data_IF_303600460192
#
_entry.id   IF_303600460192
#
_cell.length_a   1.000
_cell.length_b   1.000
_cell.length_c   1.000
_cell.angle_alpha   90.00
_cell.angle_beta   90.00
_cell.angle_gamma   90.00
#
_symmetry.space_group_name_H-M   'P 1'
#
loop_
_entity.id
_entity.type
_entity.pdbx_description
1 polymer ?
#
# COMPACT_ATOMS: atom_id res chain seq x y z
N UNK A 1 77.07 -55.11 38.42
CA UNK A 1 77.08 -54.80 36.39
C UNK A 1 75.94 -54.02 35.70
N UNK A 2 76.47 -52.64 36.05
CA UNK A 2 75.28 -51.88 34.95
C UNK A 2 74.80 -52.21 33.60
N UNK A 3 73.79 -52.53 32.96
CA UNK A 3 73.48 -53.08 31.69
C UNK A 3 73.87 -51.89 30.62
N UNK A 4 74.56 -52.17 30.00
CA UNK A 4 74.99 -51.40 28.75
C UNK A 4 73.34 -51.11 28.09
N UNK A 5 73.62 -49.93 28.03
CA UNK A 5 71.99 -49.17 27.43
C UNK A 5 72.60 -49.44 26.03
N UNK A 6 71.70 -49.66 25.55
CA UNK A 6 71.78 -49.78 23.79
C UNK A 6 71.11 -48.97 22.98
N UNK A 7 71.51 -48.03 21.65
CA UNK A 7 70.52 -47.36 21.03
C UNK A 7 69.22 -47.21 20.71
N UNK A 8 68.78 -48.40 20.29
CA UNK A 8 67.32 -48.93 20.56
C UNK A 8 66.29 -47.84 22.30
N UNK A 9 67.31 -48.11 22.81
CA UNK A 9 66.79 -47.79 24.32
C UNK A 9 66.91 -46.02 24.95
N UNK A 10 67.72 -45.46 24.07
CA UNK A 10 67.91 -44.26 24.29
C UNK A 10 66.88 -43.97 23.24
N UNK A 11 66.50 -44.37 22.15
CA UNK A 11 65.39 -43.88 21.29
C UNK A 11 64.19 -43.43 21.43
N UNK A 12 64.00 -44.82 21.96
CA UNK A 12 62.62 -45.23 22.93
C UNK A 12 62.44 -44.11 24.24
N UNK A 13 63.34 -43.44 24.94
CA UNK A 13 63.29 -42.90 26.08
C UNK A 13 63.09 -41.42 25.29
N UNK A 14 63.58 -41.14 24.70
CA UNK A 14 63.31 -39.61 23.44
C UNK A 14 62.84 -39.57 23.55
N UNK A 15 61.11 -40.62 22.34
CA UNK A 15 60.34 -40.97 21.70
C UNK A 15 59.12 -40.76 23.00
N UNK A 16 59.53 -41.26 24.28
CA UNK A 16 58.83 -40.95 25.53
C UNK A 16 58.91 -40.00 25.98
N UNK A 17 59.75 -39.28 26.32
CA UNK A 17 59.66 -37.92 26.54
C UNK A 17 58.99 -36.86 25.76
N UNK A 18 59.76 -37.28 24.37
CA UNK A 18 58.64 -36.17 23.64
C UNK A 18 57.05 -35.98 23.40
N UNK A 19 56.66 -37.62 23.75
CA UNK A 19 55.04 -37.90 23.71
C UNK A 19 54.63 -37.34 25.47
N UNK A 20 55.49 -37.51 26.39
CA UNK A 20 55.10 -37.21 28.10
C UNK A 20 54.78 -35.64 27.60
N UNK A 21 55.55 -35.02 27.81
CA UNK A 21 55.94 -33.47 27.00
C UNK A 21 54.95 -32.95 25.95
N UNK A 22 54.28 -33.49 24.88
CA UNK A 22 52.96 -33.15 23.99
C UNK A 22 51.78 -33.93 25.00
N UNK A 23 51.97 -34.64 25.74
CA UNK A 23 50.72 -35.11 26.50
C UNK A 23 50.57 -34.43 27.75
N UNK A 24 51.47 -33.29 28.34
CA UNK A 24 51.71 -32.30 29.20
C UNK A 24 51.09 -30.92 28.76
N UNK A 25 51.75 -30.77 27.15
CA UNK A 25 51.20 -29.53 26.80
C UNK A 25 49.60 -29.45 26.17
N UNK A 26 49.00 -30.69 25.85
CA UNK A 26 47.23 -30.79 25.30
C UNK A 26 46.88 -30.75 26.97
N UNK A 27 47.07 -31.22 27.93
CA UNK A 27 46.31 -31.44 29.41
C UNK A 27 46.47 -29.97 30.00
N UNK A 28 47.64 -29.28 29.77
CA UNK A 28 47.61 -28.19 30.89
C UNK A 28 47.60 -26.79 29.83
N UNK A 29 47.88 -26.79 28.21
CA UNK A 29 47.98 -25.73 27.80
C UNK A 29 46.95 -25.08 27.19
N UNK A 30 46.40 -26.71 26.27
CA UNK A 30 45.36 -26.61 24.90
C UNK A 30 43.51 -26.64 26.20
N UNK A 31 43.58 -26.55 27.16
CA UNK A 31 42.35 -26.59 28.04
C UNK A 31 41.87 -25.14 28.41
N UNK A 32 43.54 -24.50 28.84
CA UNK A 32 43.28 -23.72 29.53
C UNK A 32 43.59 -22.38 28.66
N UNK A 33 44.24 -22.39 27.69
CA UNK A 33 44.13 -21.11 27.08
C UNK A 33 43.67 -21.06 25.26
N UNK A 34 44.14 -22.40 24.43
CA UNK A 34 43.47 -22.45 23.12
C UNK A 34 41.85 -22.39 23.21
N UNK A 35 41.34 -23.36 23.79
CA UNK A 35 39.46 -23.09 23.80
C UNK A 35 39.19 -22.17 24.77
N UNK A 36 39.34 -21.15 25.44
CA UNK A 36 39.00 -19.68 25.58
C UNK A 36 38.96 -19.08 24.51
N UNK A 37 40.00 -18.76 23.96
CA UNK A 37 40.51 -18.49 22.96
C UNK A 37 39.58 -18.58 21.49
N UNK A 38 39.54 -19.36 21.45
CA UNK A 38 38.37 -19.75 20.43
C UNK A 38 36.91 -19.76 20.36
N UNK A 39 36.41 -20.05 21.54
CA UNK A 39 35.40 -19.50 22.55
C UNK A 39 35.00 -17.82 22.05
N UNK A 40 35.99 -16.75 22.63
CA UNK A 40 35.86 -15.67 22.74
C UNK A 40 36.03 -15.13 21.01
N UNK A 41 36.67 -15.91 20.17
CA UNK A 41 36.68 -15.43 18.64
C UNK A 41 35.25 -15.74 17.93
N UNK A 42 34.95 -17.14 18.34
CA UNK A 42 33.58 -17.16 17.87
C UNK A 42 32.48 -16.27 18.18
N UNK A 43 32.80 -16.02 19.37
CA UNK A 43 31.52 -14.99 19.98
C UNK A 43 31.64 -13.41 19.32
N UNK A 44 32.78 -13.09 19.19
CA UNK A 44 33.10 -11.93 18.24
C UNK A 44 32.46 -12.08 16.82
N UNK A 45 32.84 -13.22 16.13
CA UNK A 45 32.32 -13.40 14.65
C UNK A 45 30.96 -12.97 14.98
N UNK A 46 29.93 -14.11 15.57
CA UNK A 46 28.61 -14.38 15.71
C UNK A 46 28.23 -12.36 15.95
N UNK A 47 28.70 -11.68 16.99
CA UNK A 47 28.26 -10.36 16.56
C UNK A 47 28.53 -9.18 15.71
N UNK A 48 29.50 -9.28 15.35
CA UNK A 48 30.10 -8.88 14.25
C UNK A 48 29.25 -9.59 13.05
N UNK A 49 28.75 -10.52 12.63
CA UNK A 49 27.43 -10.77 11.66
C UNK A 49 26.41 -10.21 12.24
N UNK A 50 26.17 -10.45 13.32
CA UNK A 50 24.97 -9.52 13.81
C UNK A 50 24.97 -7.79 13.53
N UNK A 51 25.73 -7.48 13.76
CA UNK A 51 26.05 -5.46 13.50
C UNK A 51 25.98 -5.52 12.34
N UNK A 52 26.61 -6.15 10.96
CA UNK A 52 26.58 -6.36 9.37
C UNK A 52 25.22 -6.44 8.88
N UNK A 53 24.30 -7.50 10.08
CA UNK A 53 22.91 -7.58 9.25
C UNK A 53 22.22 -6.10 9.49
N UNK A 54 22.34 -5.72 10.68
CA UNK A 54 21.64 -4.56 10.72
C UNK A 54 21.94 -3.47 10.36
N UNK A 55 23.23 -3.33 10.12
CA UNK A 55 23.70 -1.91 9.16
C UNK A 55 23.14 -1.63 8.22
N UNK A 56 22.94 -3.13 7.04
CA UNK A 56 22.58 -3.43 5.91
C UNK A 56 21.09 -3.15 5.80
N UNK A 57 20.59 -3.74 6.86
CA UNK A 57 19.31 -3.37 6.78
C UNK A 57 19.27 -2.41 7.04
N UNK A 58 19.51 -1.09 8.27
CA UNK A 58 19.45 0.41 8.04
C UNK A 58 19.67 0.93 6.97
N UNK A 59 20.88 0.65 6.02
CA UNK A 59 21.39 1.01 4.76
C UNK A 59 20.06 0.95 3.76
N UNK A 60 19.04 0.22 4.14
CA UNK A 60 17.93 0.51 3.14
C UNK A 60 17.15 1.58 3.49
N UNK A 61 16.76 1.54 4.62
CA UNK A 61 15.73 2.89 5.17
C UNK A 61 15.70 3.94 4.38
N UNK A 62 16.94 4.74 3.89
CA UNK A 62 16.94 5.45 3.28
C UNK A 62 16.28 5.62 1.64
N UNK A 63 16.71 4.40 1.29
CA UNK A 63 15.91 4.22 -0.10
C UNK A 63 14.24 4.09 0.62
N UNK A 64 13.86 3.12 1.01
CA UNK A 64 12.38 2.87 1.06
C UNK A 64 11.94 4.67 1.25
N UNK A 65 12.57 5.34 1.95
CA UNK A 65 12.02 6.77 2.64
C UNK A 65 11.56 7.22 1.36
N UNK A 66 12.97 7.16 0.47
CA UNK A 66 12.46 8.06 -0.92
C UNK A 66 11.50 7.44 -1.52
N UNK A 67 11.61 6.49 -2.14
CA UNK A 67 10.22 5.65 -2.40
C UNK A 67 8.44 5.26 -1.75
N UNK A 68 8.84 5.64 -0.60
CA UNK A 68 7.97 6.16 0.21
C UNK A 68 7.14 7.46 0.20
N UNK A 69 7.94 8.67 0.10
CA UNK A 69 8.21 10.40 -0.46
C UNK A 69 7.54 10.43 -1.75
N UNK A 70 8.26 9.58 -2.89
CA UNK A 70 8.22 9.56 -4.46
C UNK A 70 6.40 9.35 -4.40
N UNK A 71 5.83 7.68 -3.73
CA UNK A 71 4.49 6.87 -3.67
C UNK A 71 3.76 7.87 -3.34
N UNK A 72 3.73 8.89 -2.17
CA UNK A 72 3.15 9.55 -1.16
C UNK A 72 3.16 10.91 -2.37
N UNK A 73 4.18 11.64 -2.74
CA UNK A 73 3.88 12.94 -3.99
C UNK A 73 2.97 12.53 -5.42
N UNK A 74 2.83 11.28 -5.48
CA UNK A 74 2.37 10.55 -6.89
C UNK A 74 1.21 10.64 -6.70
N UNK A 75 0.71 10.21 -5.13
CA UNK A 75 -1.05 10.15 -4.51
C UNK A 75 -1.35 11.61 -4.44
N UNK A 76 -0.24 12.52 -4.04
CA UNK A 76 -0.66 14.16 -4.08
C UNK A 76 -1.59 14.54 -5.30
N UNK A 77 -0.85 14.10 -6.27
CA UNK A 77 -1.15 14.35 -7.42
C UNK A 77 -2.09 14.07 -7.94
N UNK A 78 -2.82 12.99 -7.40
CA UNK A 78 -3.99 12.32 -7.88
C UNK A 78 -4.85 11.97 -6.58
N UNK A 79 -5.50 13.76 -6.39
CA UNK A 79 -6.37 13.38 -5.23
C UNK A 79 -7.46 12.74 -5.35
N UNK A 80 -7.62 11.52 -4.94
CA UNK A 80 -8.51 10.43 -4.50
C UNK A 80 -9.66 10.78 -3.65
N UNK A 81 -9.51 12.03 -3.16
CA UNK A 81 -10.51 12.68 -2.40
C UNK A 81 -10.92 13.66 -2.85
N UNK A 82 -12.67 14.62 -3.08
CA UNK A 82 -13.14 15.66 -3.37
C UNK A 82 -12.25 17.08 -3.03
N UNK A 83 -12.24 18.07 -3.66
CA UNK A 83 -11.52 19.04 -3.27
C UNK A 83 -12.18 19.94 -2.46
N UNK A 84 -13.28 19.80 -2.24
CA UNK A 84 -14.38 20.92 -1.92
C UNK A 84 -13.93 21.04 0.08
N UNK A 85 -14.26 22.04 0.36
CA UNK A 85 -13.92 22.13 1.91
C UNK A 85 -15.58 21.04 2.42
N UNK A 86 -16.43 21.23 2.26
CA UNK A 86 -17.86 20.72 2.67
C UNK A 86 -18.62 19.97 1.97
N UNK A 87 -19.83 19.16 2.77
CA UNK A 87 -20.33 18.58 1.85
C UNK A 87 -21.40 19.47 1.00
N UNK A 88 -21.69 20.31 1.37
CA UNK A 88 -22.93 21.24 0.34
C UNK A 88 -22.12 21.24 -0.59
N UNK A 89 -21.06 22.13 -0.68
CA UNK A 89 -19.99 22.32 -1.75
C UNK A 89 -19.62 21.38 -2.93
N UNK A 90 -19.15 20.13 -2.31
CA UNK A 90 -18.89 18.80 -2.92
C UNK A 90 -20.06 18.08 -3.74
N UNK A 91 -21.09 18.49 -3.02
CA UNK A 91 -22.39 17.82 -3.23
C UNK A 91 -22.92 19.04 -5.17
N UNK A 92 -23.22 20.31 -5.22
CA UNK A 92 -23.08 21.21 -5.94
C UNK A 92 -22.08 20.66 -7.06
N UNK A 93 -20.60 20.25 -6.60
CA UNK A 93 -19.34 20.61 -7.07
C UNK A 93 -19.27 19.23 -8.55
N UNK A 94 -19.70 18.12 -7.81
CA UNK A 94 -20.32 16.95 -8.38
C UNK A 94 -21.50 16.99 -9.29
N UNK A 95 -22.41 17.85 -9.09
CA UNK A 95 -23.09 17.93 -10.32
C UNK A 95 -22.63 18.79 -11.00
N UNK A 96 -22.29 20.02 -11.14
CA UNK A 96 -21.36 20.79 -12.03
C UNK A 96 -20.64 19.86 -13.25
N UNK A 97 -19.83 18.68 -12.58
CA UNK A 97 -18.88 17.85 -13.20
C UNK A 97 -19.05 17.07 -14.32
N UNK A 98 -20.63 16.10 -13.63
CA UNK A 98 -21.57 15.50 -14.43
C UNK A 98 -21.78 15.63 -14.99
N UNK A 99 -22.81 17.15 -15.11
CA UNK A 99 -22.95 17.86 -16.66
C UNK A 99 -22.19 18.38 -17.75
N UNK A 100 -20.57 18.44 -17.06
CA UNK A 100 -20.00 18.78 -18.15
C UNK A 100 -19.37 17.60 -18.60
N UNK A 101 -19.34 16.12 -18.04
CA UNK A 101 -18.83 14.88 -18.67
C UNK A 101 -20.07 14.22 -19.20
N UNK A 102 -21.34 14.92 -19.15
CA UNK A 102 -22.53 14.60 -19.83
C UNK A 102 -22.22 14.99 -21.38
N UNK A 103 -22.44 16.37 -21.62
CA UNK A 103 -21.71 17.55 -22.34
C UNK A 103 -20.86 16.97 -23.40
N UNK A 104 -20.08 16.42 -22.69
CA UNK A 104 -18.61 16.02 -23.54
C UNK A 104 -18.76 14.68 -24.44
N UNK A 105 -19.90 14.11 -23.58
CA UNK A 105 -20.22 12.34 -24.15
C UNK A 105 -21.18 12.59 -24.93
N UNK A 106 -22.26 13.51 -25.54
CA UNK A 106 -23.33 13.91 -26.04
C UNK A 106 -23.08 15.66 -26.67
N UNK A 107 -22.19 15.71 -28.11
CA UNK A 107 -22.36 16.81 -28.12
C UNK A 107 -23.47 17.21 -29.26
N UNK A 108 -24.65 18.35 -28.71
CA UNK A 108 -26.15 18.52 -29.13
C UNK A 108 -26.80 17.92 -28.27
N UNK A 109 -26.49 17.36 -27.17
CA UNK A 109 -27.84 16.61 -25.98
C UNK A 109 -28.96 15.38 -26.78
N UNK A 110 -28.72 15.03 -27.80
CA UNK A 110 -29.55 13.96 -28.62
C UNK A 110 -29.29 13.03 -27.98
N UNK A 111 -28.42 12.29 -28.01
CA UNK A 111 -28.55 10.62 -27.08
C UNK A 111 -28.13 10.35 -26.13
N UNK A 112 -27.68 11.44 -24.89
CA UNK A 112 -27.18 11.11 -23.52
C UNK A 112 -27.86 12.64 -23.00
N UNK A 113 -29.24 12.25 -22.02
CA UNK A 113 -30.09 13.85 -21.53
C UNK A 113 -30.21 12.98 -19.88
N UNK A 114 -29.99 14.28 -18.73
CA UNK A 114 -30.03 13.75 -17.47
C UNK A 114 -31.98 14.03 -17.19
N UNK A 115 -32.55 13.14 -16.90
CA UNK A 115 -33.92 13.02 -16.23
C UNK A 115 -33.65 13.09 -14.60
N UNK A 116 -33.64 12.86 -13.56
CA UNK A 116 -33.37 13.06 -12.67
C UNK A 116 -31.83 13.30 -11.71
N UNK A 117 -31.35 14.04 -11.32
CA UNK A 117 -30.12 14.27 -9.60
C UNK A 117 -30.79 14.71 -9.05
N UNK A 118 -30.56 13.81 -7.84
CA UNK A 118 -31.02 13.83 -5.85
C UNK A 118 -30.07 14.07 -5.45
N UNK A 119 -29.55 14.50 -4.42
CA UNK A 119 -27.97 14.71 -3.60
C UNK A 119 -28.56 13.86 -2.31
N UNK A 120 -28.22 12.67 -2.06
CA UNK A 120 -28.19 11.95 -1.14
C UNK A 120 -27.91 12.41 0.37
N UNK A 121 -28.45 13.08 1.33
CA UNK A 121 -27.83 12.90 2.58
C UNK A 121 -28.04 11.60 3.55
N UNK A 122 -26.85 11.33 3.78
CA UNK A 122 -26.25 10.41 4.48
C UNK A 122 -26.04 10.50 5.99
N UNK A 123 -26.93 9.94 7.12
CA UNK A 123 -26.87 10.42 8.35
C UNK A 123 -25.76 9.99 8.99
N UNK A 124 -24.54 10.34 9.00
CA UNK A 124 -23.58 10.11 10.09
C UNK A 124 -22.40 10.93 10.22
N UNK A 125 -21.60 10.54 10.83
CA UNK A 125 -20.31 11.15 11.19
C UNK A 125 -19.14 10.16 10.47
N UNK A 126 -18.43 10.12 9.86
CA UNK A 126 -18.05 9.27 9.25
C UNK A 126 -16.59 9.64 9.53
N UNK A 127 -15.49 8.96 9.70
CA UNK A 127 -14.02 9.57 9.82
C UNK A 127 -13.51 10.08 8.44
N UNK A 128 -14.27 9.83 6.78
CA UNK A 128 -13.95 10.58 5.85
C UNK A 128 -16.07 10.55 5.55
N UNK A 129 -16.21 11.72 5.56
CA UNK A 129 -17.51 11.92 5.23
C UNK A 129 -17.38 11.92 3.52
N UNK A 130 -18.50 11.16 3.11
CA UNK A 130 -18.89 10.48 1.77
C UNK A 130 -20.23 11.37 1.51
N UNK A 131 -19.92 12.00 0.19
CA UNK A 131 -21.14 12.58 -0.86
C UNK A 131 -21.69 11.64 -1.43
N UNK A 132 -23.16 11.42 -1.72
CA UNK A 132 -23.40 10.36 -2.60
C UNK A 132 -24.94 11.48 -3.59
N UNK A 133 -24.65 11.54 -4.72
CA UNK A 133 -25.41 11.99 -5.74
C UNK A 133 -26.35 10.87 -6.76
N UNK A 134 -27.41 10.99 -6.54
CA UNK A 134 -28.56 9.53 -6.91
C UNK A 134 -28.66 10.49 -8.52
N UNK A 135 -27.88 9.45 -9.79
CA UNK A 135 -28.36 9.95 -10.79
C UNK A 135 -28.89 8.95 -11.82
N UNK A 136 -29.97 9.62 -12.42
CA UNK A 136 -31.12 8.89 -13.25
C UNK A 136 -30.46 9.96 -15.07
N UNK A 137 -29.85 8.80 -15.55
CA UNK A 137 -29.46 9.01 -17.08
C UNK A 137 -30.95 8.43 -18.29
N UNK A 138 -31.08 9.04 -19.36
CA UNK A 138 -31.49 8.73 -20.70
C UNK A 138 -30.23 8.40 -21.28
N UNK A 139 -29.84 7.49 -21.72
CA UNK A 139 -28.78 7.98 -22.81
C UNK A 139 -29.03 6.32 -23.68
N UNK A 140 -27.82 6.05 -25.12
CA UNK A 140 -27.89 5.41 -25.94
C UNK A 140 -26.44 4.43 -25.57
N UNK A 141 -26.48 2.95 -25.91
CA UNK A 141 -25.21 2.54 -25.31
C UNK A 141 -23.58 2.95 -25.56
N UNK A 142 -23.39 3.49 -26.71
CA UNK A 142 -22.01 3.88 -26.81
C UNK A 142 -21.84 5.05 -25.46
N UNK A 143 -22.54 6.10 -25.93
CA UNK A 143 -22.68 7.50 -24.92
C UNK A 143 -22.71 6.72 -23.86
N UNK A 144 -23.32 6.37 -22.86
CA UNK A 144 -22.95 5.08 -21.67
C UNK A 144 -21.52 4.66 -21.23
N UNK A 145 -21.21 4.02 -22.36
CA UNK A 145 -20.09 3.22 -22.17
C UNK A 145 -19.04 4.62 -21.80
N UNK A 146 -18.94 5.71 -23.05
CA UNK A 146 -18.16 7.32 -22.91
C UNK A 146 -18.15 7.80 -21.40
N UNK A 147 -19.04 7.99 -20.68
CA UNK A 147 -19.81 8.59 -19.73
C UNK A 147 -19.04 7.71 -18.67
N UNK A 148 -19.50 6.41 -18.49
CA UNK A 148 -18.57 5.60 -17.43
C UNK A 148 -17.54 5.65 -17.51
N UNK A 149 -16.93 5.60 -18.45
CA UNK A 149 -15.49 5.41 -19.06
C UNK A 149 -14.28 6.90 -18.48
N UNK A 150 -15.03 7.94 -18.58
CA UNK A 150 -14.76 9.65 -18.21
C UNK A 150 -15.18 9.62 -16.55
N UNK A 151 -16.07 9.54 -15.84
CA UNK A 151 -15.77 8.59 -14.60
C UNK A 151 -14.79 8.02 -13.87
N UNK A 152 -14.84 7.02 -14.23
CA UNK A 152 -13.61 6.26 -13.77
C UNK A 152 -12.68 6.42 -14.07
N UNK A 153 -12.36 7.02 -15.20
CA UNK A 153 -10.50 7.71 -15.95
C UNK A 153 -10.73 9.13 -15.10
N UNK A 154 -11.59 10.19 -14.00
CA UNK A 154 -11.52 11.23 -13.87
C UNK A 154 -10.52 11.37 -12.73
N UNK A 155 -10.37 12.74 -12.10
CA UNK A 155 -9.82 12.95 -11.25
C UNK A 155 -10.66 14.03 -10.65
N UNK A 156 -10.93 13.84 -8.98
CA UNK A 156 -10.91 13.10 -8.37
C UNK A 156 -11.53 11.80 -8.37
N UNK A 157 -11.08 10.70 -7.69
CA UNK A 157 -12.16 9.13 -7.75
C UNK A 157 -13.11 9.11 -7.38
N UNK A 158 -14.05 8.97 -8.09
CA UNK A 158 -15.08 8.67 -8.15
C UNK A 158 -16.02 7.56 -8.28
N UNK A 159 -17.18 6.84 -7.00
CA UNK A 159 -17.49 5.85 -7.13
C UNK A 159 -18.83 5.63 -7.97
N UNK A 160 -19.47 4.53 -8.67
CA UNK A 160 -20.61 3.85 -8.81
C UNK A 160 -20.98 3.07 -8.02
N UNK A 161 -22.16 3.38 -7.61
CA UNK A 161 -23.24 2.00 -7.11
C UNK A 161 -24.42 1.95 -7.07
N UNK A 162 -24.79 0.95 -7.12
CA UNK A 162 -26.07 0.13 -7.26
C UNK A 162 -26.72 0.88 -8.80
N UNK A 163 -25.81 0.41 -10.01
CA UNK A 163 -25.99 1.15 -11.37
C UNK A 163 -27.19 -0.11 -11.93
N UNK A 164 -28.31 0.63 -12.39
CA UNK A 164 -29.66 -0.34 -12.87
C UNK A 164 -29.60 -0.11 -14.52
N UNK A 165 -30.02 -0.65 -15.14
CA UNK A 165 -29.86 -0.44 -16.87
C UNK A 165 -31.17 -0.61 -17.16
N UNK A 166 -31.96 -0.13 -17.32
CA UNK A 166 -33.03 -0.70 -18.33
C UNK A 166 -33.26 0.00 -19.76
N UNK A 167 -33.76 -0.93 -20.53
CA UNK A 167 -33.80 -0.85 -21.82
C UNK A 167 -35.02 0.35 -21.83
N UNK A 168 -35.11 0.90 -22.73
CA UNK A 168 -36.52 1.87 -23.07
C UNK A 168 -37.21 1.51 -24.20
N UNK A 169 -37.40 0.82 -24.43
CA UNK A 169 -38.35 -0.28 -25.68
C UNK A 169 -39.98 1.27 -25.82
N UNK A 170 -39.68 2.20 -26.36
CA UNK A 170 -41.17 3.06 -26.64
C UNK A 170 -41.43 2.29 -28.00
N UNK A 171 -42.70 1.50 -27.82
CA UNK A 171 -42.87 1.02 -28.68
C UNK A 171 -44.19 1.55 -29.66
N UNK A 172 -43.51 2.75 -30.24
CA UNK A 172 -44.75 3.69 -30.78
C UNK A 172 -44.65 4.07 -32.29
N UNK A 173 -43.09 4.87 -32.23
CA UNK A 173 -42.75 5.65 -33.24
C UNK A 173 -41.57 5.43 -33.59
N UNK A 174 -41.03 4.72 -34.79
CA UNK A 174 -40.05 4.13 -35.43
C UNK A 174 -40.03 5.76 -36.40
N UNK A 175 -39.14 6.61 -35.77
CA UNK A 175 -38.16 7.50 -36.23
C UNK A 175 -36.18 6.94 -36.70
N UNK A 176 -36.08 7.29 -38.25
CA UNK A 176 -34.89 6.27 -38.23
C UNK A 176 -33.85 6.53 -37.97
N UNK A 177 -33.77 6.78 -36.94
CA UNK A 177 -32.11 7.89 -36.21
C UNK A 177 -31.90 7.78 -35.07
N UNK A 178 -32.63 7.27 -33.61
CA UNK A 178 -32.54 7.54 -32.36
C UNK A 178 -32.03 5.56 -32.09
N UNK A 179 -30.60 5.04 -31.80
CA UNK A 179 -30.50 3.67 -30.60
C UNK A 179 -31.81 4.07 -29.38
N UNK A 180 -32.80 2.74 -29.31
CA UNK A 180 -33.42 2.54 -28.51
C UNK A 180 -32.80 3.14 -26.95
N UNK A 181 -33.22 4.84 -26.02
CA UNK A 181 -32.85 4.94 -24.75
C UNK A 181 -32.55 4.00 -23.57
N UNK A 182 -31.57 3.86 -23.07
CA UNK A 182 -31.58 3.08 -22.01
C UNK A 182 -32.09 3.92 -21.23
N UNK A 183 -32.73 4.21 -20.48
CA UNK A 183 -32.80 4.70 -18.86
C UNK A 183 -32.06 3.37 -17.79
N UNK A 184 -30.98 4.49 -17.14
CA UNK A 184 -29.77 4.19 -16.52
C UNK A 184 -30.30 4.91 -15.09
N UNK A 185 -29.95 4.22 -13.94
CA UNK A 185 -30.12 4.59 -12.64
C UNK A 185 -28.88 4.36 -11.99
N UNK A 186 -27.81 5.37 -11.34
CA UNK A 186 -26.73 4.95 -10.41
C UNK A 186 -26.28 5.82 -9.23
N UNK A 187 -25.79 5.50 -8.18
CA UNK A 187 -25.32 6.53 -7.58
C UNK A 187 -24.04 6.88 -7.55
N UNK A 188 -23.48 7.93 -7.47
CA UNK A 188 -21.96 8.49 -8.07
C UNK A 188 -21.84 9.22 -6.43
N UNK A 189 -20.60 8.76 -6.01
CA UNK A 189 -20.30 9.04 -4.51
C UNK A 189 -18.39 9.07 -4.92
N UNK A 190 -18.11 10.10 -3.68
CA UNK A 190 -16.89 10.59 -3.67
C UNK A 190 -16.93 10.81 -2.07
N UNK A 191 -15.73 10.89 -1.47
CA UNK A 191 -14.97 10.97 -0.59
C UNK A 191 -14.23 12.71 -0.21
N UNK A 192 -14.86 13.11 1.36
CA UNK A 192 -14.37 13.87 1.21
C UNK A 192 -12.75 13.97 2.27
N UNK A 193 -11.92 15.06 2.14
CA UNK A 193 -10.95 15.11 3.44
C UNK A 193 -11.42 15.02 4.76
N UNK A 194 -10.98 14.52 5.60
CA UNK A 194 -11.49 14.73 7.19
C UNK A 194 -10.87 16.42 7.34
N UNK A 195 -12.14 17.11 7.79
CA UNK A 195 -11.50 18.33 8.54
C UNK A 195 -10.41 18.25 9.25
N UNK A 196 -9.63 18.77 9.75
CA UNK A 196 -8.66 18.84 10.82
C UNK A 196 -9.44 18.66 12.56
N UNK A 197 -9.92 17.68 12.60
CA UNK A 197 -10.15 17.85 14.17
C UNK A 197 -10.23 18.95 15.04
N UNK A 198 -11.05 20.01 15.10
CA UNK A 198 -10.82 20.83 16.33
C UNK A 198 -10.10 19.84 17.59
N UNK A 199 -9.39 20.54 18.20
CA UNK A 199 -8.15 20.11 19.48
C UNK A 199 -9.40 19.49 20.36
N UNK A 200 -9.81 18.25 20.55
CA UNK A 200 -10.39 17.75 21.49
C UNK A 200 -10.00 18.25 22.97
N UNK A 201 -10.26 19.26 23.62
CA UNK A 201 -10.15 19.99 24.78
C UNK A 201 -10.52 18.42 25.94
N UNK A 202 -9.26 18.49 25.90
CA UNK A 202 -9.04 16.89 27.09
C UNK A 202 -10.07 17.18 27.78
N UNK A 203 -10.56 16.24 28.62
CA UNK A 203 -11.60 16.64 29.90
C UNK A 203 -10.53 16.75 31.15
N UNK A 204 -11.04 17.76 31.99
CA UNK A 204 -10.43 18.01 33.02
C UNK A 204 -10.11 16.52 33.48
N UNK A 205 -9.17 16.06 34.19
CA UNK A 205 -9.35 15.04 35.06
C UNK A 205 -9.69 15.66 36.55
N UNK A 206 -10.43 14.86 37.17
CA UNK A 206 -11.02 15.16 38.53
C UNK A 206 -9.72 15.09 39.47
#
# INVERSE_FOLDING_TARGET
>A
MPPATTDRDRALALVLLLAALLLGYFVLVHPWWTVPMQEVNTRVGELRDRELRIRTQLAQAPQVQRELAAALAQQAQRPGFLPEATVELATAGLVQRLEAIVKQASPGNRSCAIANQSPLALPGREVYPRVVVQVRLRCGAPELASVLHQIESGSPRLFVENLNILAQRYAFQASESGAGGLDVNFDLYGYLKPAPAAPREAPDAP
#
